data_IF_218745183782
#
_entry.id   IF_218745183782
#
_cell.length_a   1.000
_cell.length_b   1.000
_cell.length_c   1.000
_cell.angle_alpha   90.00
_cell.angle_beta   90.00
_cell.angle_gamma   90.00
#
_symmetry.space_group_name_H-M   'P 1'
#
loop_
_entity.id
_entity.type
_entity.pdbx_description
1 polymer ?
#
# COMPACT_ATOMS: atom_id res chain seq x y z
N UNK A 1 4.12 -4.57 -16.77
CA UNK A 1 2.33 -3.67 -16.99
C UNK A 1 2.08 -3.87 -15.60
N UNK A 2 1.70 -5.27 -15.06
CA UNK A 2 1.68 -4.76 -13.58
C UNK A 2 1.76 -3.42 -13.19
N UNK A 3 2.50 -3.86 -12.39
CA UNK A 3 3.13 -2.66 -11.44
C UNK A 3 2.88 -1.11 -12.63
N UNK A 4 2.75 -0.97 -13.36
CA UNK A 4 2.74 0.35 -14.31
C UNK A 4 0.72 0.68 -13.84
N UNK A 5 0.21 -0.36 -14.08
CA UNK A 5 -1.29 -0.28 -13.39
C UNK A 5 -1.45 -0.21 -11.85
N UNK A 6 -0.92 -0.49 -11.08
CA UNK A 6 -1.21 -0.37 -9.99
C UNK A 6 -0.31 0.80 -9.34
N UNK A 7 0.68 1.28 -9.89
CA UNK A 7 1.32 2.46 -9.77
C UNK A 7 0.33 3.81 -10.34
N UNK A 8 0.04 3.53 -11.25
CA UNK A 8 -1.34 4.64 -11.99
C UNK A 8 -2.29 4.87 -11.10
N UNK A 9 -2.71 3.42 -10.69
CA UNK A 9 -3.60 3.48 -9.55
C UNK A 9 -3.62 4.38 -8.20
N UNK A 10 -2.64 3.82 -8.03
CA UNK A 10 -1.79 5.36 -6.51
C UNK A 10 -2.05 6.33 -6.73
N UNK A 11 -1.15 6.98 -7.82
CA UNK A 11 -1.00 8.25 -8.82
C UNK A 11 -1.95 8.95 -8.55
N UNK A 12 -3.27 8.49 -9.47
CA UNK A 12 -4.54 8.54 -9.39
C UNK A 12 -5.23 9.24 -8.20
N UNK A 13 -4.79 7.85 -6.82
CA UNK A 13 -5.55 8.59 -6.21
C UNK A 13 -4.46 9.84 -5.49
N UNK A 14 -3.80 10.05 -5.32
CA UNK A 14 -2.56 10.98 -4.79
C UNK A 14 -3.60 11.90 -5.20
N UNK A 15 -3.74 12.33 -7.04
CA UNK A 15 -3.90 13.15 -7.34
C UNK A 15 -5.18 14.34 -7.55
N UNK A 16 -6.53 13.02 -7.17
CA UNK A 16 -7.53 13.23 -6.86
C UNK A 16 -8.20 13.92 -5.44
N UNK A 17 -7.01 13.42 -4.33
CA UNK A 17 -7.18 13.91 -2.99
C UNK A 17 -6.53 15.34 -2.76
N UNK A 18 -7.42 16.05 -3.07
CA UNK A 18 -6.74 17.59 -2.56
C UNK A 18 -6.14 17.76 -1.05
N UNK A 19 -6.17 17.26 -0.21
CA UNK A 19 -5.82 17.40 0.89
C UNK A 19 -5.10 16.36 1.37
N UNK A 20 -3.65 16.28 2.31
CA UNK A 20 -2.70 15.38 2.40
C UNK A 20 -3.06 14.43 3.76
N UNK A 21 -4.35 14.70 4.40
CA UNK A 21 -4.68 13.63 5.01
C UNK A 21 -5.64 12.29 4.33
N UNK A 22 -6.27 12.46 3.31
CA UNK A 22 -6.54 12.00 2.16
C UNK A 22 -6.12 11.17 1.85
N UNK A 23 -5.01 11.84 1.17
CA UNK A 23 -4.12 11.06 0.61
C UNK A 23 -3.26 10.34 1.59
N UNK A 24 -2.77 10.24 2.32
CA UNK A 24 -2.47 9.53 3.26
C UNK A 24 -3.40 8.40 4.12
N UNK A 25 -4.64 8.31 3.97
CA UNK A 25 -5.67 7.86 4.47
C UNK A 25 -5.61 6.50 3.10
N UNK A 26 -5.74 7.18 1.83
CA UNK A 26 -6.00 6.32 0.90
C UNK A 26 -4.85 5.44 0.32
N UNK A 27 -3.30 6.06 0.81
CA UNK A 27 -2.37 4.69 0.05
C UNK A 27 -2.11 3.68 1.46
N UNK A 28 -2.38 4.07 2.75
CA UNK A 28 -2.33 2.64 4.31
C UNK A 28 -3.64 2.04 4.02
N UNK A 29 -4.70 2.55 3.07
CA UNK A 29 -5.85 1.69 2.85
C UNK A 29 -5.81 0.51 1.75
N UNK A 30 -4.60 1.28 0.78
CA UNK A 30 -4.21 0.57 0.02
C UNK A 30 -3.10 -0.94 0.15
N UNK A 31 -2.18 -0.09 1.02
CA UNK A 31 -1.34 -0.80 1.63
C UNK A 31 -2.28 -2.27 2.50
N UNK A 32 -2.88 -1.84 3.16
CA UNK A 32 -4.06 -2.89 4.12
C UNK A 32 -4.46 -3.64 3.09
N UNK A 33 -4.91 -3.48 2.37
CA UNK A 33 -5.82 -3.93 1.12
C UNK A 33 -4.81 -4.69 1.01
N UNK A 34 -3.80 -4.51 0.07
CA UNK A 34 -2.73 -5.45 -0.28
C UNK A 34 -2.30 -6.49 0.45
N UNK A 35 -2.19 -5.91 1.93
CA UNK A 35 -1.86 -7.38 2.77
C UNK A 35 -2.52 -7.93 2.94
N UNK A 36 -4.30 -8.04 3.22
CA UNK A 36 -5.51 -8.59 3.61
C UNK A 36 -5.31 -9.37 2.35
N UNK A 37 -5.42 -9.37 0.91
CA UNK A 37 -5.44 -10.33 -0.10
C UNK A 37 -4.09 -10.90 0.12
N UNK A 38 -2.97 -10.50 0.57
CA UNK A 38 -1.91 -11.72 0.47
C UNK A 38 -1.98 -12.70 2.05
N UNK A 39 -2.92 -12.49 3.24
CA UNK A 39 -3.35 -13.47 3.88
C UNK A 39 -4.35 -14.18 3.61
N UNK A 40 -5.09 -13.49 2.91
CA UNK A 40 -6.05 -14.50 2.33
C UNK A 40 -5.92 -15.68 1.23
N UNK A 41 -4.44 -15.08 0.19
CA UNK A 41 -4.22 -16.35 -0.59
C UNK A 41 -2.81 -17.01 0.06
N UNK A 42 -2.29 -17.19 1.62
CA UNK A 42 -1.92 -17.55 1.86
C UNK A 42 -2.55 -18.66 2.91
N UNK A 43 -3.71 -18.59 3.31
CA UNK A 43 -4.71 -19.35 3.63
C UNK A 43 -5.62 -20.25 2.64
N UNK A 44 -5.41 -20.16 1.55
CA UNK A 44 -6.22 -20.68 0.52
C UNK A 44 -5.71 -22.12 -0.07
N UNK A 45 -6.32 -23.02 0.23
CA UNK A 45 -5.83 -24.55 -0.30
C UNK A 45 -5.88 -24.87 -2.05
N UNK A 46 -6.65 -24.13 -2.32
CA UNK A 46 -6.66 -24.37 -4.20
C UNK A 46 -5.20 -23.67 -4.48
N UNK A 47 -4.26 -24.40 -5.44
CA UNK A 47 -2.93 -24.20 -6.25
C UNK A 47 -3.32 -23.41 -7.05
N UNK A 48 -4.39 -23.56 -7.89
CA UNK A 48 -5.00 -22.87 -9.15
C UNK A 48 -4.86 -21.03 -8.75
N UNK A 49 -5.89 -21.14 -8.03
CA UNK A 49 -5.95 -19.36 -7.24
C UNK A 49 -4.99 -18.58 -6.90
N UNK A 50 -4.42 -19.88 -5.69
CA UNK A 50 -2.52 -19.20 -5.55
C UNK A 50 -2.13 -18.65 -6.61
N UNK A 51 -1.93 -19.43 -7.86
CA UNK A 51 -0.79 -19.23 -9.44
C UNK A 51 -1.51 -17.69 -10.05
N UNK A 52 -2.96 -17.76 -9.84
CA UNK A 52 -3.26 -16.80 -10.50
C UNK A 52 -3.38 -15.21 -9.60
N UNK A 53 -3.73 -15.33 -8.39
CA UNK A 53 -3.56 -14.12 -7.55
C UNK A 53 -1.96 -13.46 -7.40
N UNK A 54 -0.93 -14.78 -7.03
CA UNK A 54 0.35 -14.45 -7.30
C UNK A 54 0.70 -13.91 -8.58
N UNK A 55 0.28 -14.05 -9.51
CA UNK A 55 0.98 -13.00 -10.92
C UNK A 55 0.23 -12.26 -10.98
N UNK A 56 -0.89 -12.05 -10.50
CA UNK A 56 -1.34 -10.01 -11.02
C UNK A 56 -1.08 -9.17 -9.66
N UNK A 57 -1.33 -9.93 -8.08
CA UNK A 57 -1.60 -9.27 -7.30
C UNK A 57 -0.23 -9.34 -6.43
N UNK A 58 0.54 -7.91 -6.23
CA UNK A 58 1.62 -8.05 -5.44
C UNK A 58 0.95 -7.76 -3.79
N UNK A 59 1.93 -8.81 -2.91
CA UNK A 59 2.15 -8.59 -1.83
C UNK A 59 2.05 -7.53 -0.53
N UNK A 60 2.43 -6.64 -1.06
CA UNK A 60 2.63 -5.32 -0.25
C UNK A 60 2.92 -4.24 -0.66
N UNK A 61 3.13 -2.71 -0.55
CA UNK A 61 3.93 -1.66 -1.02
C UNK A 61 5.14 -1.78 -1.08
N UNK A 62 5.56 -1.74 0.24
CA UNK A 62 7.40 -2.56 0.46
C UNK A 62 7.74 -3.21 -0.79
N UNK A 63 7.17 -4.45 -0.99
CA UNK A 63 7.50 -5.22 -1.64
C UNK A 63 7.81 -5.22 -3.08
N UNK A 64 6.38 -3.86 -3.40
CA UNK A 64 6.40 -3.16 -5.05
C UNK A 64 7.95 -2.81 -4.67
N UNK A 65 7.90 -1.99 -4.16
CA UNK A 65 9.69 -0.85 -3.87
C UNK A 65 10.51 -2.13 -4.27
N UNK A 66 10.55 -3.05 -3.19
CA UNK A 66 12.06 -4.05 -3.50
C UNK A 66 12.10 -4.78 -4.70
N UNK A 67 10.81 -4.58 -5.46
CA UNK A 67 11.20 -5.44 -6.32
C UNK A 67 11.36 -4.55 -7.69
N UNK A 68 10.92 -3.44 -7.09
CA UNK A 68 11.62 -2.54 -8.70
C UNK A 68 12.93 -1.39 -8.52
N UNK A 69 13.08 -1.37 -7.63
CA UNK A 69 14.21 -0.65 -6.75
C UNK A 69 15.33 -1.58 -6.15
N UNK A 70 16.56 -0.94 -5.80
CA UNK A 70 17.68 -1.61 -4.81
C UNK A 70 18.49 -0.73 -4.31
N UNK A 71 19.53 -0.63 -3.72
CA UNK A 71 20.40 -0.06 -3.22
C UNK A 71 19.74 1.08 -2.08
N UNK A 72 20.82 2.38 -2.26
CA UNK A 72 20.23 3.28 -1.90
C UNK A 72 18.87 4.20 -1.74
N UNK A 73 18.27 4.24 -2.84
CA UNK A 73 16.80 4.22 -3.52
C UNK A 73 15.83 4.24 -3.23
N UNK A 74 16.03 2.50 -3.04
CA UNK A 74 15.02 1.49 -2.14
C UNK A 74 14.88 1.92 -0.71
N UNK A 75 15.84 2.44 0.07
CA UNK A 75 16.14 2.19 1.17
C UNK A 75 15.50 3.54 1.72
N UNK A 76 15.80 4.77 1.08
CA UNK A 76 14.77 5.96 0.92
C UNK A 76 13.55 5.92 0.77
N UNK A 77 13.09 5.15 -0.02
CA UNK A 77 11.60 4.87 -0.68
C UNK A 77 10.85 4.17 0.50
N UNK A 78 11.47 3.37 1.24
CA UNK A 78 10.76 2.73 2.41
C UNK A 78 11.02 3.57 3.47
N UNK A 79 11.83 4.49 3.34
CA UNK A 79 11.51 5.40 5.06
C UNK A 79 10.41 6.64 4.63
N UNK A 80 10.57 6.70 3.01
CA UNK A 80 8.95 7.95 2.52
C UNK A 80 7.79 6.66 2.93
N UNK A 81 7.73 5.51 3.24
CA UNK A 81 6.55 4.54 3.11
C UNK A 81 6.59 4.68 5.19
N UNK A 82 6.87 4.64 5.68
CA UNK A 82 7.36 4.24 7.15
C UNK A 82 6.87 5.89 7.46
N UNK A 83 7.06 7.08 6.82
CA UNK A 83 6.48 8.56 7.12
C UNK A 83 5.03 8.64 7.09
N UNK A 84 4.62 8.27 6.17
CA UNK A 84 3.28 7.86 5.48
C UNK A 84 2.41 7.24 6.43
N UNK A 85 2.67 6.02 7.45
CA UNK A 85 2.06 4.92 8.12
C UNK A 85 2.44 6.17 9.64
N UNK A 86 3.72 6.93 9.85
CA UNK A 86 3.30 7.43 11.45
C UNK A 86 2.46 8.46 10.93
N UNK A 87 2.17 9.45 9.63
CA UNK A 87 1.19 10.39 9.53
C UNK A 87 -0.36 9.80 9.79
N UNK A 88 -0.19 8.56 9.15
CA UNK A 88 -1.79 7.82 8.96
C UNK A 88 -2.47 7.51 10.54
N UNK A 89 -1.39 6.72 11.59
CA UNK A 89 -1.31 7.01 12.78
C UNK A 89 -1.92 7.95 13.86
N UNK A 90 -0.98 9.02 13.74
CA UNK A 90 -1.43 10.69 13.73
C UNK A 90 -2.90 11.16 13.74
N UNK A 91 -2.95 10.95 12.38
CA UNK A 91 -4.42 11.64 12.12
C UNK A 91 -5.77 10.79 12.48
N UNK A 92 -5.73 9.41 12.54
CA UNK A 92 -6.30 8.22 13.02
C UNK A 92 -6.62 8.84 15.11
N UNK A 93 -5.47 8.86 15.67
CA UNK A 93 -5.90 8.96 17.14
C UNK A 93 -5.91 10.50 16.97
N UNK A 94 -5.65 11.54 16.23
CA UNK A 94 -6.42 12.20 16.38
C UNK A 94 -8.05 12.81 15.54
N UNK A 95 -8.18 12.01 15.02
CA UNK A 95 -9.76 12.02 14.59
C UNK A 95 -10.62 11.09 16.31
N UNK A 96 -9.49 10.34 16.32
CA UNK A 96 -10.80 9.46 17.39
C UNK A 96 -10.78 10.50 18.71
N UNK A 97 -9.74 11.06 19.24
CA UNK A 97 -9.54 12.23 19.98
C UNK A 97 -10.21 13.06 20.41
N UNK A 98 -10.26 13.76 19.07
CA UNK A 98 -11.64 14.94 18.61
C UNK A 98 -12.85 14.57 19.15
N UNK A 99 -13.82 14.53 19.94
CA UNK A 99 -14.76 14.44 20.38
C UNK A 99 -14.99 15.59 19.55
N UNK A 100 -16.09 15.19 18.91
CA UNK A 100 -17.62 16.09 18.27
C UNK A 100 -18.31 16.68 19.23
#
# INVERSE_FOLDING_TARGET
MELLILVCYIVVAVIIFRKLEKVVYSIVIADVFLRLLTFIKHNITSQELFNFLNKYIPLSIPNIIDKHTGGVINEFLIWIYVIVFIMFEFYLTRSLLRKK
#
